data_IF_915801237222
#
_entry.id   IF_915801237222
#
_cell.length_a   1.000
_cell.length_b   1.000
_cell.length_c   1.000
_cell.angle_alpha   90.00
_cell.angle_beta   90.00
_cell.angle_gamma   90.00
#
_symmetry.space_group_name_H-M   'P 1'
#
loop_
_entity.id
_entity.type
_entity.pdbx_description
1 polymer ?
#
# COMPACT_ATOMS: atom_id res chain seq x y z
N UNK A 1 -24.21 10.55 -4.14
CA UNK A 1 -23.40 9.77 -3.45
C UNK A 1 -23.33 10.11 -2.28
N UNK A 2 -23.10 9.09 -1.60
CA UNK A 2 -23.20 9.39 -0.28
C UNK A 2 -21.58 9.08 0.81
N UNK A 3 -20.90 9.83 1.35
CA UNK A 3 -19.83 10.00 1.63
C UNK A 3 -19.82 9.35 3.36
N UNK A 4 -19.19 8.82 3.70
CA UNK A 4 -19.23 8.69 5.37
C UNK A 4 -17.83 8.52 5.72
N UNK A 5 -17.45 9.80 7.21
CA UNK A 5 -16.22 9.75 7.76
C UNK A 5 -16.27 9.08 8.38
N UNK A 6 -15.23 8.48 8.95
CA UNK A 6 -15.04 7.45 9.80
C UNK A 6 -13.90 7.65 10.59
N UNK A 7 -13.40 7.75 12.19
CA UNK A 7 -12.42 8.15 12.88
C UNK A 7 -12.02 6.74 13.46
N UNK A 8 -10.91 6.14 12.64
CA UNK A 8 -10.31 4.83 13.57
C UNK A 8 -9.65 5.24 14.55
N UNK A 9 -9.56 4.63 15.87
CA UNK A 9 -9.67 4.79 17.27
C UNK A 9 -7.93 4.28 17.66
N UNK A 10 -6.68 4.64 18.34
CA UNK A 10 -5.42 4.13 18.28
C UNK A 10 -5.68 2.75 18.71
N UNK A 11 -6.38 2.24 19.42
CA UNK A 11 -6.40 0.79 19.86
C UNK A 11 -7.55 -0.09 18.86
N UNK A 12 -8.28 0.39 18.44
CA UNK A 12 -9.49 -0.10 17.19
C UNK A 12 -9.23 -1.47 16.60
N UNK A 13 -10.15 -2.17 17.02
CA UNK A 13 -10.07 -3.62 16.36
C UNK A 13 -10.80 -3.67 14.91
N UNK A 14 -10.07 -3.90 14.18
CA UNK A 14 -10.34 -3.59 12.81
C UNK A 14 -11.16 -4.69 12.22
N UNK A 15 -10.66 -5.72 12.40
CA UNK A 15 -11.28 -7.29 12.27
C UNK A 15 -13.09 -6.99 12.65
N UNK A 16 -13.02 -6.27 13.37
CA UNK A 16 -15.17 -5.69 14.15
C UNK A 16 -15.22 -4.34 13.55
N UNK A 17 -14.64 -3.61 12.92
CA UNK A 17 -14.38 -2.55 12.29
C UNK A 17 -15.04 -2.91 10.75
N UNK A 18 -14.12 -3.46 9.85
CA UNK A 18 -14.19 -3.83 8.89
C UNK A 18 -15.52 -5.08 8.55
N UNK A 19 -16.00 -6.06 9.70
CA UNK A 19 -17.29 -6.72 9.74
C UNK A 19 -18.31 -5.77 10.13
N UNK A 20 -18.43 -4.52 10.51
CA UNK A 20 -19.58 -3.88 10.10
C UNK A 20 -19.87 -2.64 9.07
N UNK A 21 -18.54 -2.35 8.48
CA UNK A 21 -18.22 -1.73 6.93
C UNK A 21 -18.73 -3.00 5.67
N UNK A 22 -18.96 -4.40 6.13
CA UNK A 22 -19.44 -5.26 5.15
C UNK A 22 -20.54 -5.81 5.58
N UNK A 23 -21.42 -4.87 6.42
CA UNK A 23 -23.09 -5.41 7.00
C UNK A 23 -23.48 -3.90 6.23
N UNK A 24 -22.72 -2.62 6.04
CA UNK A 24 -23.02 -1.40 5.09
C UNK A 24 -22.84 -1.54 4.01
N UNK A 25 -22.47 -2.73 3.61
CA UNK A 25 -22.39 -2.85 2.09
C UNK A 25 -21.10 -1.94 1.24
N UNK A 26 -20.48 -1.41 2.17
CA UNK A 26 -19.43 -0.47 1.67
C UNK A 26 -18.26 -1.04 1.04
N UNK A 27 -18.11 -0.29 -0.54
CA UNK A 27 -16.75 -0.95 -1.45
C UNK A 27 -15.58 0.02 -1.84
N UNK A 28 -16.03 1.36 -1.41
CA UNK A 28 -15.03 2.18 -1.95
C UNK A 28 -14.34 2.83 -0.23
N UNK A 29 -13.08 2.73 -0.38
CA UNK A 29 -12.65 3.43 0.74
C UNK A 29 -11.50 4.39 0.45
N UNK A 30 -11.44 5.58 1.24
CA UNK A 30 -10.05 5.97 1.15
C UNK A 30 -9.45 5.93 3.03
N UNK A 31 -8.16 5.57 2.96
CA UNK A 31 -7.49 5.18 3.78
C UNK A 31 -6.08 6.08 4.71
N UNK A 32 -6.74 6.86 5.11
CA UNK A 32 -5.58 7.93 5.63
C UNK A 32 -5.37 7.26 7.18
N UNK A 33 -4.33 6.21 7.33
CA UNK A 33 -3.54 5.44 8.33
C UNK A 33 -2.22 5.51 7.95
N UNK A 34 -1.45 5.47 9.23
CA UNK A 34 0.01 5.32 9.35
C UNK A 34 0.27 3.56 8.44
N UNK A 35 1.12 3.34 7.42
CA UNK A 35 1.51 2.39 6.74
C UNK A 35 1.68 0.85 7.53
N UNK A 36 1.58 0.90 8.96
CA UNK A 36 2.01 -0.32 9.97
C UNK A 36 0.13 -0.82 10.35
N UNK A 37 -0.45 0.05 10.60
CA UNK A 37 -1.60 0.31 10.41
C UNK A 37 -2.64 0.24 9.04
N UNK A 38 -2.23 0.16 8.09
CA UNK A 38 -2.65 0.07 6.87
C UNK A 38 -2.99 -1.88 6.62
N UNK A 39 -1.52 -2.09 6.98
CA UNK A 39 -0.81 -3.38 6.69
C UNK A 39 -2.42 -4.32 7.97
N UNK A 40 -2.06 -4.03 9.10
CA UNK A 40 -3.22 -4.61 9.97
C UNK A 40 -4.59 -4.94 9.47
N UNK A 41 -5.12 -3.30 9.27
CA UNK A 41 -6.45 -2.97 8.27
C UNK A 41 -6.76 -3.86 6.85
N UNK A 42 -5.78 -4.39 6.47
CA UNK A 42 -6.11 -5.23 5.27
C UNK A 42 -6.02 -6.55 5.60
N UNK A 43 -5.23 -7.05 6.56
CA UNK A 43 -4.89 -8.60 7.52
C UNK A 43 -6.34 -8.42 7.71
N UNK A 44 -6.91 -7.85 8.64
CA UNK A 44 -8.19 -7.73 9.60
C UNK A 44 -9.04 -8.21 8.30
N UNK A 45 -9.28 -7.30 7.35
CA UNK A 45 -10.27 -7.32 5.89
C UNK A 45 -10.30 -8.49 5.09
N UNK A 46 -8.58 -9.17 4.89
CA UNK A 46 -9.03 -10.54 3.99
C UNK A 46 -9.22 -11.70 4.90
N UNK A 47 -9.65 -11.38 6.14
CA UNK A 47 -10.15 -12.71 7.21
C UNK A 47 -11.86 -12.00 7.20
N UNK A 48 -12.19 -11.71 6.65
CA UNK A 48 -13.40 -11.58 6.38
C UNK A 48 -13.97 -11.13 5.29
N UNK A 49 -13.34 -11.44 3.89
CA UNK A 49 -13.79 -11.21 2.96
C UNK A 49 -14.08 -10.02 2.15
N UNK A 50 -12.90 -9.05 2.70
CA UNK A 50 -13.11 -7.38 1.94
C UNK A 50 -12.21 -6.82 1.60
N UNK A 51 -11.31 -8.39 1.38
CA UNK A 51 -10.30 -8.18 -0.09
C UNK A 51 -10.39 -8.88 -1.14
N UNK A 52 -11.98 -8.75 -1.71
CA UNK A 52 -12.06 -8.79 -3.21
C UNK A 52 -11.69 -8.26 -4.50
N UNK A 53 -12.26 -8.48 -5.49
CA UNK A 53 -12.14 -7.76 -6.76
C UNK A 53 -13.06 -6.37 -6.35
N UNK A 54 -14.22 -6.92 -5.48
CA UNK A 54 -15.38 -5.70 -5.48
C UNK A 54 -15.00 -3.83 -4.60
N UNK A 55 -13.86 -4.48 -3.84
CA UNK A 55 -13.46 -3.75 -2.78
C UNK A 55 -12.54 -2.64 -3.71
N UNK A 56 -12.35 -1.74 -3.57
CA UNK A 56 -11.73 -0.47 -4.07
C UNK A 56 -10.84 0.62 -3.18
N UNK A 57 -9.44 0.32 -2.66
CA UNK A 57 -8.81 1.07 -1.43
C UNK A 57 -7.68 1.97 -1.91
N UNK A 58 -8.07 3.39 -1.73
CA UNK A 58 -7.11 4.30 -1.74
C UNK A 58 -6.39 4.82 -1.01
N UNK A 59 -5.29 4.60 -0.42
CA UNK A 59 -3.90 4.97 0.58
C UNK A 59 -3.38 6.09 0.30
N UNK A 60 -3.96 7.14 1.11
CA UNK A 60 -3.16 8.28 0.98
C UNK A 60 -1.46 8.68 1.39
N UNK A 61 -0.88 7.51 1.94
CA UNK A 61 0.22 7.55 2.32
C UNK A 61 0.83 7.46 0.57
N UNK A 62 2.23 8.34 0.73
CA UNK A 62 3.18 8.53 -0.42
C UNK A 62 4.17 7.65 -0.29
N UNK A 63 4.23 6.62 0.64
CA UNK A 63 5.54 5.68 0.90
C UNK A 63 5.12 4.12 1.01
N UNK A 64 4.30 3.98 0.68
CA UNK A 64 3.46 2.54 0.22
C UNK A 64 3.94 1.45 -0.06
N UNK A 65 5.53 2.00 -0.80
CA UNK A 65 6.20 1.57 -1.50
C UNK A 65 7.41 1.08 -0.62
N UNK A 66 7.82 1.48 0.74
CA UNK A 66 8.65 1.15 1.35
C UNK A 66 8.63 -0.18 2.33
N UNK A 67 7.05 -0.96 2.29
CA UNK A 67 6.74 -1.84 2.79
C UNK A 67 6.54 -3.17 2.08
N UNK A 68 6.75 -4.25 2.86
CA UNK A 68 6.67 -5.37 2.61
C UNK A 68 5.59 -5.76 2.52
N UNK A 69 4.18 -5.89 1.53
CA UNK A 69 3.33 -6.13 1.80
C UNK A 69 2.77 -7.85 1.51
N UNK A 70 2.10 -7.90 2.13
CA UNK A 70 1.54 -9.73 1.94
C UNK A 70 0.76 -10.44 0.51
N UNK A 71 1.79 -11.16 0.08
CA UNK A 71 1.32 -11.34 -1.47
C UNK A 71 -0.30 -11.61 -1.52
N UNK A 72 -1.03 -12.26 -0.60
CA UNK A 72 -2.01 -12.67 -0.79
C UNK A 72 -2.99 -11.63 -0.57
N UNK A 73 -2.69 -10.14 -0.41
CA UNK A 73 -3.53 -9.01 -0.35
C UNK A 73 -3.25 -8.37 -1.88
N UNK A 74 -2.11 -8.58 -2.66
CA UNK A 74 -1.75 -7.89 -3.67
C UNK A 74 -2.02 -8.52 -4.51
N UNK A 75 -3.17 -8.73 -5.26
CA UNK A 75 -3.94 -8.89 -6.53
C UNK A 75 -5.36 -9.43 -6.38
N UNK A 76 -5.54 -9.36 -5.64
CA UNK A 76 -7.50 -9.99 -5.32
C UNK A 76 -7.94 -8.64 -5.21
N UNK A 77 -7.87 -7.46 -4.67
CA UNK A 77 -8.37 -6.32 -4.38
C UNK A 77 -7.42 -5.10 -5.19
N UNK A 78 -8.47 -4.06 -5.76
CA UNK A 78 -7.85 -2.92 -6.42
C UNK A 78 -7.26 -2.21 -5.21
N UNK A 79 -6.48 -1.85 -5.42
CA UNK A 79 -5.60 -1.23 -4.15
C UNK A 79 -5.01 0.15 -5.22
N UNK A 80 -4.96 1.14 -4.61
CA UNK A 80 -4.42 2.63 -5.41
C UNK A 80 -3.95 3.39 -4.42
N UNK A 81 -2.46 3.68 -4.78
CA UNK A 81 -1.21 4.28 -4.13
C UNK A 81 -0.58 5.07 -4.54
N UNK A 82 0.01 5.81 -3.85
CA UNK A 82 1.07 6.91 -4.38
C UNK A 82 1.94 6.54 -4.31
N UNK A 83 3.24 6.83 -5.37
CA UNK A 83 4.51 6.61 -5.09
C UNK A 83 5.59 8.11 -4.78
N UNK A 84 6.04 8.32 -4.38
CA UNK A 84 6.66 9.66 -4.47
C UNK A 84 8.52 9.28 -5.41
N UNK A 85 8.34 8.37 -4.84
CA UNK A 85 10.63 8.52 -5.93
C UNK A 85 9.51 7.12 -7.04
N UNK A 86 10.06 7.65 -8.26
CA UNK A 86 9.77 7.08 -9.42
C UNK A 86 11.06 6.33 -9.82
N UNK A 87 11.44 5.00 -9.38
CA UNK A 87 12.21 3.75 -9.60
C UNK A 87 13.07 3.78 -11.20
N UNK A 88 11.95 3.97 -12.25
CA UNK A 88 12.67 4.35 -13.39
C UNK A 88 13.24 5.68 -13.69
N UNK A 89 13.42 6.29 -12.97
CA UNK A 89 14.18 7.73 -13.08
C UNK A 89 15.78 7.04 -13.16
N UNK A 90 16.65 7.20 -13.97
CA UNK A 90 17.96 6.66 -14.83
C UNK A 90 18.56 7.70 -12.83
N UNK A 91 18.42 8.83 -12.72
CA UNK A 91 19.06 9.49 -12.40
C UNK A 91 19.11 9.06 -10.70
N UNK A 92 17.82 8.18 -9.70
CA UNK A 92 17.43 7.75 -8.81
C UNK A 92 17.96 6.49 -8.96
N UNK A 93 18.26 5.44 -10.35
CA UNK A 93 18.96 4.40 -10.43
C UNK A 93 20.51 4.00 -10.03
N UNK A 94 21.28 5.29 -10.78
CA UNK A 94 22.69 5.81 -10.51
C UNK A 94 23.17 6.19 -9.01
N UNK A 95 22.08 6.81 -8.38
CA UNK A 95 22.39 7.25 -6.97
C UNK A 95 22.18 6.39 -5.82
N UNK A 96 20.91 5.38 -6.30
CA UNK A 96 20.78 4.00 -4.90
C UNK A 96 21.74 3.31 -5.47
N UNK A 97 22.59 3.02 -6.75
CA UNK A 97 23.73 2.10 -6.95
C UNK A 97 24.83 2.66 -6.46
N UNK A 98 25.32 3.86 -6.65
CA UNK A 98 26.16 4.31 -5.67
C UNK A 98 25.95 5.06 -4.03
N UNK A 99 24.84 4.67 -3.65
CA UNK A 99 24.31 4.36 -2.20
C UNK A 99 25.08 2.92 -1.81
N UNK A 100 24.63 2.18 -2.66
CA UNK A 100 24.89 0.95 -1.53
C UNK A 100 25.99 0.75 -1.82
N UNK A 101 26.54 0.86 -3.05
CA UNK A 101 28.15 0.13 -2.99
C UNK A 101 28.74 1.13 -1.95
N UNK A 102 28.61 2.29 -1.35
CA UNK A 102 29.37 2.86 -0.15
C UNK A 102 28.75 2.77 1.08
N UNK A 103 27.39 1.87 1.57
CA UNK A 103 27.30 1.51 2.47
C UNK A 103 28.06 -0.15 2.78
N UNK A 104 28.06 -1.03 1.29
CA UNK A 104 28.94 -1.70 1.45
C UNK A 104 30.30 -1.66 1.51
N UNK A 105 31.34 -0.73 1.17
CA UNK A 105 32.59 -0.43 1.30
C UNK A 105 32.62 -0.23 3.24
N UNK A 106 31.53 0.23 3.85
CA UNK A 106 31.35 0.42 5.19
C UNK A 106 31.23 -0.51 6.42
N UNK A 107 31.17 -1.79 5.45
CA UNK A 107 30.74 -2.87 5.83
C UNK A 107 29.36 -3.30 6.77
N UNK A 108 28.63 -2.72 5.97
CA UNK A 108 27.14 -3.08 6.07
C UNK A 108 26.36 -3.83 5.13
N UNK A 109 25.68 -4.74 5.61
CA UNK A 109 24.63 -5.66 4.40
C UNK A 109 23.82 -4.75 3.86
N UNK A 110 23.51 -4.05 2.86
CA UNK A 110 22.47 -3.73 2.08
C UNK A 110 22.20 -4.54 1.34
N UNK A 111 20.85 -5.11 1.66
CA UNK A 111 20.27 -6.38 0.28
C UNK A 111 19.83 -5.12 -0.61
N UNK A 112 19.70 -5.45 -2.00
CA UNK A 112 19.00 -4.62 -3.00
C UNK A 112 17.78 -5.55 -3.09
N UNK A 113 16.95 -5.10 -1.94
CA UNK A 113 15.42 -5.03 -2.39
C UNK A 113 15.04 -4.54 -3.74
N UNK A 114 14.72 -5.54 -4.63
CA UNK A 114 14.27 -4.86 -5.76
C UNK A 114 12.88 -4.54 -5.69
N UNK A 115 12.98 -2.80 -6.04
CA UNK A 115 11.95 -2.28 -5.47
C UNK A 115 10.39 -2.45 -6.44
N UNK A 116 9.43 -2.40 -4.76
CA UNK A 116 8.34 -3.45 -5.13
C UNK A 116 7.34 -3.02 -6.58
N UNK A 117 7.82 -3.74 -7.93
CA UNK A 117 7.99 -3.18 -8.72
C UNK A 117 6.24 -4.18 -9.28
N UNK A 118 5.69 -4.91 -8.62
CA UNK A 118 4.63 -5.80 -8.60
C UNK A 118 3.54 -5.34 -7.70
N UNK A 119 3.13 -4.12 -7.39
CA UNK A 119 1.32 -3.57 -7.55
C UNK A 119 1.62 -3.24 -8.74
N UNK A 120 0.30 -3.58 -9.03
CA UNK A 120 -0.35 -3.38 -10.48
C UNK A 120 -0.56 -1.77 -9.88
N UNK A 121 0.28 -0.59 -10.54
CA UNK A 121 -0.16 1.10 -10.51
C UNK A 121 -0.85 1.00 -11.82
N UNK A 122 -1.84 1.28 -11.95
CA UNK A 122 -2.58 1.57 -12.94
C UNK A 122 -1.48 2.98 -13.65
N UNK A 123 -0.92 2.78 -14.45
CA UNK A 123 -0.17 4.01 -15.14
C UNK A 123 -1.52 4.47 -15.65
N UNK A 124 -1.57 6.14 -14.95
CA UNK A 124 -2.23 6.88 -15.80
C UNK A 124 -2.01 6.70 -17.11
N UNK A 125 -2.59 6.20 -18.20
CA UNK A 125 -2.46 6.22 -19.62
C UNK A 125 -2.57 8.03 -19.73
N UNK A 126 -1.39 8.44 -20.40
CA UNK A 126 -1.28 9.68 -20.68
C UNK A 126 -2.30 9.65 -22.20
N UNK A 127 -3.75 10.56 -21.82
CA UNK A 127 -4.56 10.46 -22.70
C UNK A 127 -4.03 11.43 -24.44
N UNK A 128 -3.57 10.70 -25.14
CA UNK A 128 -3.58 11.82 -26.16
C UNK A 128 -5.19 11.85 -26.78
#
# INVERSE_FOLDING_TARGET
>A
MKITLRHVKPDQDFTKFMKDLSKLRETNFVVDLPLHRVRELFIAADKINMMTEYQKYLITSLDVHTVDWPQNIIGRSNITAFRLINPNNDEYKKFLDEWIFSEQTIGKEVSSKEPITVIRFFQFSDSK
#
